data_IF_318895735077
#
_entry.id   IF_318895735077
#
_cell.length_a   1.000
_cell.length_b   1.000
_cell.length_c   1.000
_cell.angle_alpha   90.00
_cell.angle_beta   90.00
_cell.angle_gamma   90.00
#
_symmetry.space_group_name_H-M   'P 1'
#
loop_
_entity.id
_entity.type
_entity.pdbx_description
1 polymer ?
#
# COMPACT_ATOMS: atom_id res chain seq x y z
N UNK A 1 2.08 7.98 -29.30
CA UNK A 1 1.70 7.01 -28.34
C UNK A 1 0.57 5.86 -29.36
N UNK A 2 0.73 4.58 -29.34
CA UNK A 2 0.15 3.91 -29.83
C UNK A 2 -1.32 3.33 -29.10
N UNK A 3 -2.54 3.19 -30.00
CA UNK A 3 -3.99 3.28 -29.82
C UNK A 3 -4.29 2.47 -28.54
N UNK A 4 -3.54 1.38 -28.55
CA UNK A 4 -3.70 0.36 -27.13
C UNK A 4 -3.35 1.23 -25.86
N UNK A 5 -2.08 2.29 -26.05
CA UNK A 5 -0.99 2.71 -24.50
C UNK A 5 -2.80 4.40 -24.60
N UNK A 6 -3.45 4.67 -25.38
CA UNK A 6 -4.54 5.08 -25.15
C UNK A 6 -5.98 4.73 -24.33
N UNK A 7 -6.10 3.43 -24.31
CA UNK A 7 -7.17 2.83 -24.25
C UNK A 7 -6.93 2.75 -22.56
N UNK A 8 -5.74 2.22 -22.25
CA UNK A 8 -4.95 2.01 -21.15
C UNK A 8 -5.47 2.78 -19.64
N UNK A 9 -4.73 3.88 -20.78
CA UNK A 9 -4.56 5.39 -20.11
C UNK A 9 -6.04 5.44 -19.38
N UNK A 10 -6.87 5.75 -20.54
CA UNK A 10 -8.28 5.79 -20.29
C UNK A 10 -8.78 5.28 -18.81
N UNK A 11 -8.89 3.69 -19.04
CA UNK A 11 -8.96 2.78 -18.15
C UNK A 11 -8.75 3.32 -16.85
N UNK A 12 -7.04 3.12 -17.06
CA UNK A 12 -6.44 3.30 -15.63
C UNK A 12 -7.06 5.11 -15.14
N UNK A 13 -7.35 5.87 -15.60
CA UNK A 13 -7.98 7.13 -15.21
C UNK A 13 -9.66 6.99 -15.29
N UNK A 14 -10.22 6.02 -15.40
CA UNK A 14 -11.57 6.07 -15.30
C UNK A 14 -11.16 5.50 -14.18
N UNK A 15 -11.07 3.73 -13.70
CA UNK A 15 -11.02 3.43 -12.70
C UNK A 15 -10.30 3.78 -11.38
N UNK A 16 -9.31 5.00 -11.46
CA UNK A 16 -8.73 5.77 -10.41
C UNK A 16 -9.71 6.93 -10.06
N UNK A 17 -10.71 7.95 -10.94
CA UNK A 17 -11.56 8.37 -10.44
C UNK A 17 -12.97 7.63 -10.16
N UNK A 18 -13.03 6.10 -10.28
CA UNK A 18 -14.09 5.21 -9.42
C UNK A 18 -13.82 5.08 -7.93
N UNK A 19 -12.23 4.92 -8.31
CA UNK A 19 -11.71 4.16 -6.54
C UNK A 19 -11.76 5.63 -5.44
N UNK A 20 -11.83 6.88 -6.11
CA UNK A 20 -11.53 7.95 -5.46
C UNK A 20 -12.95 8.52 -4.92
N UNK A 21 -14.14 8.65 -5.91
CA UNK A 21 -15.12 8.43 -5.55
C UNK A 21 -15.80 7.53 -4.56
N UNK A 22 -15.43 6.47 -5.08
CA UNK A 22 -16.16 5.33 -4.26
C UNK A 22 -15.14 5.18 -2.62
N UNK A 23 -14.49 5.63 -2.78
CA UNK A 23 -13.78 5.60 -1.33
C UNK A 23 -13.68 6.79 -0.74
N UNK A 24 -14.45 8.56 -1.27
CA UNK A 24 -14.83 9.23 -0.72
C UNK A 24 -16.13 9.20 0.11
N UNK A 25 -16.56 8.21 -1.08
CA UNK A 25 -18.13 7.78 -0.29
C UNK A 25 -18.37 6.76 1.24
N UNK A 26 -17.38 6.00 0.99
CA UNK A 26 -17.56 4.55 1.66
C UNK A 26 -16.88 4.51 2.93
N UNK A 27 -15.30 5.70 3.01
CA UNK A 27 -14.82 5.81 4.11
C UNK A 27 -14.91 6.75 4.68
N UNK A 28 -15.48 7.66 4.04
CA UNK A 28 -15.52 9.24 5.18
C UNK A 28 -14.14 9.29 6.24
N UNK A 29 -14.82 10.31 7.26
CA UNK A 29 -13.95 10.92 8.47
C UNK A 29 -13.52 9.28 9.14
N UNK A 30 -14.71 8.66 9.26
CA UNK A 30 -14.39 7.63 10.08
C UNK A 30 -13.16 6.37 9.17
N UNK A 31 -13.42 6.15 8.04
CA UNK A 31 -12.18 5.70 7.41
C UNK A 31 -10.61 5.82 7.39
N UNK A 32 -10.31 7.67 7.45
CA UNK A 32 -9.27 8.06 7.49
C UNK A 32 -9.04 7.70 9.39
N UNK A 33 -9.42 7.79 10.26
CA UNK A 33 -9.33 7.86 11.70
C UNK A 33 -9.13 5.84 11.47
N UNK A 34 -9.75 5.10 11.23
CA UNK A 34 -9.47 3.33 10.66
C UNK A 34 -7.90 3.56 9.78
N UNK A 35 -7.80 3.94 9.24
CA UNK A 35 -6.76 3.75 8.04
C UNK A 35 -5.65 4.58 9.19
N UNK A 36 -5.48 5.85 9.38
CA UNK A 36 -4.64 5.98 10.73
C UNK A 36 -3.99 5.21 11.89
N UNK A 37 -5.35 4.77 12.20
CA UNK A 37 -4.99 3.34 13.47
C UNK A 37 -4.11 2.10 12.83
N UNK A 38 -4.95 1.90 11.75
CA UNK A 38 -4.18 0.48 11.09
C UNK A 38 -2.43 1.08 10.67
N UNK A 39 -2.38 1.98 10.30
CA UNK A 39 -1.30 2.83 9.91
C UNK A 39 -0.22 2.90 10.97
N UNK A 40 -0.70 3.58 12.12
CA UNK A 40 -0.29 3.15 13.68
C UNK A 40 0.51 2.18 13.70
N UNK A 41 -0.35 1.28 13.73
CA UNK A 41 -0.35 -0.23 14.06
C UNK A 41 0.59 -1.15 13.12
N UNK A 42 0.62 -0.66 11.75
CA UNK A 42 1.93 -1.10 11.08
C UNK A 42 2.58 -0.51 11.08
N UNK A 43 3.33 0.59 11.63
CA UNK A 43 4.41 1.40 11.71
C UNK A 43 5.06 1.19 12.53
N UNK A 44 4.27 0.63 14.26
CA UNK A 44 4.52 -0.14 15.43
C UNK A 44 5.13 -1.27 15.29
N UNK A 45 4.16 -1.93 14.81
CA UNK A 45 4.53 -3.06 14.47
C UNK A 45 5.74 -3.50 13.81
N UNK A 46 5.65 -2.51 12.55
CA UNK A 46 7.09 -2.83 11.46
C UNK A 46 8.24 -2.04 12.74
N UNK A 47 7.84 -0.99 13.32
CA UNK A 47 9.17 -0.96 13.63
C UNK A 47 9.98 -2.22 14.90
N UNK A 48 8.65 -2.97 16.18
CA UNK A 48 9.05 -3.81 16.55
C UNK A 48 9.37 -4.97 15.96
N UNK A 49 9.11 -5.42 14.65
CA UNK A 49 9.26 -6.64 14.10
C UNK A 49 10.22 -6.41 12.91
N UNK A 50 10.86 -5.41 12.16
CA UNK A 50 11.98 -5.12 11.53
C UNK A 50 13.15 -5.46 11.35
N UNK A 51 13.43 -5.46 13.21
CA UNK A 51 14.60 -6.11 13.45
C UNK A 51 14.39 -7.63 12.75
N UNK A 52 13.22 -8.42 13.21
CA UNK A 52 13.44 -9.85 12.56
C UNK A 52 12.67 -10.01 10.99
N UNK A 53 11.72 -8.80 10.75
CA UNK A 53 11.45 -8.89 9.18
C UNK A 53 12.38 -8.64 8.03
N UNK A 54 13.51 -7.86 8.52
CA UNK A 54 14.78 -7.67 7.76
C UNK A 54 15.12 -9.08 7.92
N UNK A 55 15.63 -9.82 9.24
CA UNK A 55 16.24 -11.00 9.19
C UNK A 55 15.49 -12.28 8.34
N UNK A 56 14.63 -12.18 8.08
CA UNK A 56 13.35 -12.98 7.86
C UNK A 56 13.82 -12.60 5.85
N UNK A 57 13.62 -11.11 5.38
CA UNK A 57 13.68 -10.68 4.00
C UNK A 57 15.07 -11.12 3.79
N UNK A 58 15.88 -10.66 4.62
CA UNK A 58 17.32 -11.54 4.75
C UNK A 58 17.82 -12.44 3.70
N UNK A 59 16.82 -13.94 3.69
CA UNK A 59 17.68 -15.01 3.49
C UNK A 59 19.02 -14.72 4.00
N UNK A 60 19.55 -13.99 5.09
CA UNK A 60 20.99 -14.11 5.12
C UNK A 60 21.62 -15.25 5.82
N UNK A 61 22.11 -15.85 4.51
CA UNK A 61 22.95 -17.12 4.88
C UNK A 61 23.82 -16.73 5.96
N UNK A 62 24.25 -17.28 7.27
CA UNK A 62 25.52 -16.57 8.02
C UNK A 62 26.33 -16.81 7.36
N UNK A 63 27.30 -15.71 6.83
CA UNK A 63 28.45 -15.68 6.63
C UNK A 63 29.31 -15.65 7.66
N UNK A 64 29.67 -17.52 8.04
CA UNK A 64 30.62 -18.04 8.91
C UNK A 64 31.73 -17.97 7.59
N UNK A 65 33.13 -17.85 8.32
CA UNK A 65 34.13 -17.62 7.60
C UNK A 65 34.54 -19.14 7.25
#
# INVERSE_FOLDING_TARGET
MNTNSMKTVFFMVLLMVLFIGLGGILAGRTGMIIAFVIAMGINFFSYWFSDKMVLKMYKAKPVAE
#
